data_IF_350281300349
#
_entry.id   IF_350281300349
#
_cell.length_a   1.000
_cell.length_b   1.000
_cell.length_c   1.000
_cell.angle_alpha   90.00
_cell.angle_beta   90.00
_cell.angle_gamma   90.00
#
_symmetry.space_group_name_H-M   'P 1'
#
loop_
_entity.id
_entity.type
_entity.pdbx_description
1 polymer ?
#
# COMPACT_ATOMS: atom_id res chain seq x y z
N UNK A 1 2.79 -4.77 30.21
CA UNK A 1 2.08 -4.61 28.64
C UNK A 1 1.33 -3.09 28.63
N UNK A 2 1.87 -2.12 28.53
CA UNK A 2 1.61 0.03 28.37
C UNK A 2 2.56 0.24 27.54
N UNK A 3 3.83 -0.40 27.10
CA UNK A 3 5.17 -0.04 26.70
C UNK A 3 4.79 0.26 25.11
N UNK A 4 4.15 -0.19 24.64
CA UNK A 4 3.46 -0.35 23.12
C UNK A 4 2.24 0.13 23.02
N UNK A 5 1.65 0.82 23.43
CA UNK A 5 0.25 2.07 23.00
C UNK A 5 0.69 2.76 22.57
N UNK A 6 1.91 3.51 23.18
CA UNK A 6 2.83 4.39 22.63
C UNK A 6 3.79 4.22 21.83
N UNK A 7 3.50 3.33 20.91
CA UNK A 7 4.88 2.59 20.27
C UNK A 7 5.00 3.55 18.65
N UNK A 8 6.04 2.87 18.08
CA UNK A 8 6.09 3.49 16.44
C UNK A 8 5.40 3.86 15.67
N UNK A 9 4.12 3.39 15.45
CA UNK A 9 2.41 3.14 15.27
C UNK A 9 2.32 5.00 15.55
N UNK A 10 2.03 5.06 16.99
CA UNK A 10 1.54 6.41 17.38
C UNK A 10 2.25 7.34 16.82
N UNK A 11 3.43 7.38 16.70
CA UNK A 11 4.43 8.41 16.08
C UNK A 11 4.47 8.58 14.77
N UNK A 12 4.52 7.64 14.23
CA UNK A 12 4.44 7.58 12.34
C UNK A 12 3.18 9.05 12.24
N UNK A 13 1.69 7.98 13.04
CA UNK A 13 0.76 8.62 12.77
C UNK A 13 0.17 10.03 13.09
N UNK A 14 0.71 10.29 14.21
CA UNK A 14 1.06 11.63 14.79
C UNK A 14 1.53 12.89 13.61
N UNK A 15 2.68 12.31 13.52
CA UNK A 15 3.64 13.06 12.61
C UNK A 15 3.22 13.53 11.16
N UNK A 16 2.56 12.42 10.86
CA UNK A 16 1.71 12.32 9.34
C UNK A 16 0.93 13.43 9.63
N UNK A 17 -0.21 13.17 10.62
CA UNK A 17 -1.61 14.04 10.50
C UNK A 17 -0.89 15.65 11.23
N UNK A 18 0.28 15.74 11.87
CA UNK A 18 0.55 17.04 12.19
C UNK A 18 1.70 17.68 11.02
N UNK A 19 2.25 17.26 10.17
CA UNK A 19 2.50 17.82 8.75
C UNK A 19 1.53 17.91 7.74
N UNK A 20 0.77 17.20 8.08
CA UNK A 20 -0.41 17.65 7.01
C UNK A 20 -1.26 18.76 6.97
N UNK A 21 -1.65 18.69 8.12
CA UNK A 21 -2.20 20.53 8.88
C UNK A 21 -1.23 21.34 8.84
N UNK A 22 0.22 21.22 9.45
CA UNK A 22 0.60 22.21 9.07
C UNK A 22 1.06 22.93 7.69
N UNK A 23 0.93 21.92 6.84
CA UNK A 23 1.69 22.32 5.46
C UNK A 23 0.01 22.84 5.13
N UNK A 24 -1.12 22.31 5.14
CA UNK A 24 -2.74 23.33 4.73
C UNK A 24 -2.64 24.23 5.74
N UNK A 25 -2.23 24.61 6.88
CA UNK A 25 -2.37 26.15 7.56
C UNK A 25 -1.57 26.99 6.36
N UNK A 26 -0.59 26.52 6.74
CA UNK A 26 0.63 27.59 5.72
C UNK A 26 0.05 28.02 4.57
N UNK A 27 -0.89 26.98 3.71
CA UNK A 27 -1.34 27.27 2.57
C UNK A 27 -2.92 28.26 2.89
N UNK A 28 -3.01 28.49 3.77
CA UNK A 28 -4.15 28.95 4.36
C UNK A 28 -4.03 30.73 5.18
N UNK A 29 -2.30 30.40 5.92
CA UNK A 29 -2.09 31.86 6.25
C UNK A 29 -1.15 32.60 5.44
N UNK A 30 -0.76 32.14 4.06
CA UNK A 30 0.36 32.87 3.53
C UNK A 30 -0.81 32.99 1.84
N UNK A 31 -0.28 34.49 1.33
CA UNK A 31 -1.15 34.87 0.05
C UNK A 31 -1.30 34.03 -1.11
N UNK A 32 -1.86 32.59 -0.89
CA UNK A 32 -1.90 31.84 -1.96
C UNK A 32 -3.55 32.15 -2.72
N UNK A 33 -3.75 31.25 -3.46
CA UNK A 33 -4.98 31.43 -4.02
C UNK A 33 -6.22 30.79 -3.22
N UNK A 34 -6.10 29.73 -2.45
CA UNK A 34 -7.13 29.56 -1.70
C UNK A 34 -7.23 30.78 -0.78
N UNK A 35 -5.98 31.26 0.51
CA UNK A 35 -6.24 32.25 0.81
C UNK A 35 -7.23 33.36 0.65
N UNK A 36 -6.56 34.08 -0.44
CA UNK A 36 -7.41 35.28 -1.54
C UNK A 36 -9.25 34.97 -1.88
N UNK A 37 -9.18 33.35 -1.94
CA UNK A 37 -10.72 32.80 -2.21
C UNK A 37 -11.81 33.10 -0.89
N UNK A 38 -11.19 32.55 0.24
CA UNK A 38 -11.36 32.79 1.86
C UNK A 38 -11.83 33.94 1.86
N UNK A 39 -10.91 34.79 1.84
CA UNK A 39 -10.73 36.35 1.86
C UNK A 39 -12.39 36.84 0.97
N UNK A 40 -12.32 36.77 -0.13
CA UNK A 40 -13.50 37.20 -1.13
C UNK A 40 -14.64 36.48 -0.53
N UNK A 41 -14.75 35.48 -0.53
CA UNK A 41 -16.09 34.57 0.39
C UNK A 41 -16.13 33.34 -1.28
N UNK A 42 -15.42 33.38 -1.96
CA UNK A 42 -15.45 32.19 -2.74
C UNK A 42 -15.12 30.83 -2.32
N UNK A 43 -16.00 29.97 -1.22
CA UNK A 43 -15.28 29.16 -0.25
C UNK A 43 -15.27 27.93 -0.69
N UNK A 44 -15.55 27.54 -2.83
CA UNK A 44 -16.16 26.32 -3.08
C UNK A 44 -14.65 25.64 -3.03
N UNK A 45 -13.28 26.34 -3.89
CA UNK A 45 -12.33 25.51 -3.68
C UNK A 45 -11.67 25.60 -2.17
N UNK A 46 -11.29 26.46 -1.42
CA UNK A 46 -11.38 25.83 0.02
C UNK A 46 -11.52 24.89 0.75
N UNK A 47 -13.18 24.57 0.54
CA UNK A 47 -13.80 24.02 0.89
C UNK A 47 -13.62 22.33 0.73
N UNK A 48 -13.58 22.58 -0.60
CA UNK A 48 -13.27 21.36 -1.70
C UNK A 48 -11.58 20.72 -1.44
N UNK A 49 -10.84 21.70 -1.01
CA UNK A 49 -9.20 21.62 -0.75
C UNK A 49 -9.44 20.86 0.48
N UNK A 50 -10.00 21.42 1.89
CA UNK A 50 -9.94 20.73 3.01
C UNK A 50 -10.40 19.59 3.40
N UNK A 51 -11.87 19.44 2.71
CA UNK A 51 -12.70 18.14 2.35
C UNK A 51 -11.60 17.02 1.49
N UNK A 52 -10.61 16.98 0.46
CA UNK A 52 -10.04 16.31 -0.19
C UNK A 52 -8.75 15.92 1.41
N UNK A 53 -8.15 16.94 1.98
CA UNK A 53 -7.04 16.70 2.68
C UNK A 53 -7.84 15.43 3.80
N UNK A 54 -9.41 15.80 4.55
CA UNK A 54 -9.82 14.76 5.06
C UNK A 54 -9.82 13.80 4.70
N UNK A 55 -10.29 13.64 3.89
CA UNK A 55 -10.60 12.07 2.77
C UNK A 55 -9.42 11.53 2.93
N UNK A 56 -8.23 12.01 2.20
CA UNK A 56 -6.74 11.64 2.65
C UNK A 56 -6.18 10.95 3.83
N UNK A 57 -6.89 12.23 4.83
CA UNK A 57 -6.50 11.71 6.38
C UNK A 57 -7.00 10.12 6.53
N UNK A 58 -8.51 10.18 6.28
CA UNK A 58 -9.49 9.11 6.52
C UNK A 58 -8.58 8.14 5.94
N UNK A 59 -8.43 7.61 4.87
CA UNK A 59 -8.04 6.84 3.79
C UNK A 59 -6.28 6.27 4.53
N UNK A 60 -5.33 7.76 5.55
CA UNK A 60 -4.72 6.74 5.74
C UNK A 60 -4.45 6.38 7.04
N UNK A 61 -5.65 6.57 7.21
CA UNK A 61 -5.87 6.11 9.21
C UNK A 61 -6.75 4.44 8.83
N UNK A 62 -7.57 4.47 7.66
CA UNK A 62 -7.98 3.39 7.18
C UNK A 62 -7.11 2.40 6.80
N UNK A 63 -5.86 2.54 6.48
CA UNK A 63 -5.05 1.72 5.75
C UNK A 63 -4.11 1.58 6.93
N UNK A 64 -3.54 2.52 7.61
CA UNK A 64 -3.06 2.00 8.86
C UNK A 64 -3.09 1.05 10.07
N UNK A 65 -4.53 0.87 9.98
CA UNK A 65 -5.39 0.44 11.24
C UNK A 65 -6.15 -0.87 11.04
N UNK A 66 -6.64 -0.98 9.38
CA UNK A 66 -7.34 -2.12 8.66
C UNK A 66 -6.42 -3.27 8.80
N UNK A 67 -6.77 -4.12 9.45
CA UNK A 67 -6.08 -6.05 9.41
C UNK A 67 -5.52 -6.02 7.65
N UNK A 68 -4.54 -6.32 7.51
CA UNK A 68 -3.85 -6.55 5.74
C UNK A 68 -4.15 -7.80 5.42
N UNK A 69 -4.68 -8.43 6.19
CA UNK A 69 -5.27 -9.90 6.20
C UNK A 69 -4.28 -11.16 6.78
N UNK A 70 -3.99 -10.95 8.20
CA UNK A 70 -3.22 -11.44 9.24
C UNK A 70 -3.87 -13.02 9.26
N UNK A 71 -3.20 -14.11 8.76
CA UNK A 71 -3.23 -15.26 8.75
C UNK A 71 -3.76 -15.89 10.51
N UNK A 72 -4.88 -15.99 11.20
CA UNK A 72 -4.83 -16.38 12.21
C UNK A 72 -5.03 -18.00 12.85
N UNK A 73 -4.23 -18.41 13.71
CA UNK A 73 -4.16 -20.04 13.92
C UNK A 73 -5.50 -21.03 13.91
N UNK A 74 -6.42 -20.37 14.24
CA UNK A 74 -7.59 -21.19 13.66
C UNK A 74 -8.45 -21.22 12.76
N UNK A 75 -7.78 -20.42 11.63
CA UNK A 75 -7.77 -20.88 10.11
C UNK A 75 -7.13 -22.00 9.43
N UNK A 76 -6.73 -22.74 10.38
CA UNK A 76 -6.33 -24.11 10.65
C UNK A 76 -7.47 -25.80 10.76
N UNK A 77 -8.54 -24.95 10.98
CA UNK A 77 -9.80 -25.74 10.94
C UNK A 77 -10.70 -25.75 9.72
N UNK A 78 -10.51 -25.31 8.71
CA UNK A 78 -10.90 -25.29 7.30
C UNK A 78 -10.62 -26.68 6.74
N UNK A 79 -11.27 -27.95 7.64
CA UNK A 79 -11.65 -28.90 7.01
C UNK A 79 -11.67 -29.06 5.24
N UNK A 80 -10.36 -29.27 4.56
CA UNK A 80 -10.45 -30.08 3.13
C UNK A 80 -9.46 -31.40 4.12
N UNK A 81 -9.28 -32.01 4.29
CA UNK A 81 -9.83 -33.19 3.66
C UNK A 81 -8.63 -33.48 2.37
N UNK A 82 -7.56 -33.49 2.42
CA UNK A 82 -6.87 -34.21 1.60
C UNK A 82 -6.61 -35.00 3.47
N UNK A 83 -6.78 -35.92 4.02
CA UNK A 83 -6.70 -36.55 4.93
C UNK A 83 -5.48 -37.78 4.66
N UNK A 84 -4.63 -36.91 4.90
CA UNK A 84 -3.32 -37.45 4.81
C UNK A 84 -2.05 -37.68 5.89
N UNK A 85 -1.82 -38.02 6.84
CA UNK A 85 -1.16 -37.70 7.99
C UNK A 85 -0.05 -37.74 7.58
N UNK A 86 1.10 -37.25 8.12
CA UNK A 86 2.52 -36.79 7.53
C UNK A 86 3.20 -37.82 7.48
N UNK A 87 2.66 -39.16 7.41
CA UNK A 87 3.10 -40.26 7.13
C UNK A 87 2.80 -41.08 6.10
N UNK A 88 1.42 -40.50 6.03
CA UNK A 88 0.92 -41.00 4.64
C UNK A 88 1.17 -40.31 3.46
N UNK A 89 1.95 -39.30 3.33
CA UNK A 89 1.93 -38.11 2.47
C UNK A 89 3.42 -39.01 1.49
N UNK A 90 4.61 -39.37 2.29
CA UNK A 90 5.39 -39.99 2.13
C UNK A 90 5.07 -41.76 1.42
N UNK A 91 3.84 -42.30 1.23
CA UNK A 91 3.37 -43.43 0.76
C UNK A 91 2.40 -43.26 -0.46
N UNK A 92 2.39 -41.88 -0.74
CA UNK A 92 1.38 -41.67 -2.35
C UNK A 92 2.81 -41.27 -3.21
N UNK A 93 2.48 -42.24 -4.42
CA UNK A 93 3.39 -41.95 -5.02
C UNK A 93 3.72 -40.25 -5.62
N UNK A 94 4.72 -39.56 -5.52
CA UNK A 94 4.71 -38.47 -6.01
C UNK A 94 4.32 -38.26 -7.18
N UNK A 95 2.97 -37.53 -7.25
CA UNK A 95 3.07 -37.20 -8.69
C UNK A 95 3.23 -35.26 -8.47
N UNK A 96 3.82 -34.77 -9.68
CA UNK A 96 4.59 -33.74 -10.05
C UNK A 96 3.19 -32.43 -9.73
N UNK A 97 1.97 -32.35 -9.41
CA UNK A 97 1.24 -31.64 -9.37
C UNK A 97 1.14 -31.12 -7.88
N UNK A 98 1.35 -32.00 -6.41
CA UNK A 98 1.16 -31.23 -4.79
C UNK A 98 2.02 -30.43 -4.80
N UNK A 99 2.35 -28.96 -4.97
CA UNK A 99 3.12 -27.94 -4.60
C UNK A 99 2.91 -28.41 -2.72
N UNK A 100 3.68 -28.64 -2.16
CA UNK A 100 3.85 -28.09 -0.26
C UNK A 100 3.95 -27.14 0.18
N UNK A 101 2.95 -26.71 0.87
CA UNK A 101 2.85 -25.46 1.26
C UNK A 101 3.60 -25.57 2.57
N UNK A 102 4.24 -23.98 2.46
CA UNK A 102 4.99 -24.04 3.40
C UNK A 102 4.80 -23.70 4.77
N UNK A 103 5.78 -24.28 5.91
CA UNK A 103 5.02 -24.18 7.44
C UNK A 103 5.93 -22.87 7.66
N UNK A 104 5.24 -21.99 8.06
CA UNK A 104 5.99 -20.54 9.58
C UNK A 104 6.30 -21.47 10.38
N UNK A 105 7.74 -20.91 10.92
CA UNK A 105 8.22 -21.66 12.08
C UNK A 105 7.73 -20.62 13.61
N UNK A 106 7.69 -19.41 13.04
CA UNK A 106 7.46 -18.46 13.73
C UNK A 106 5.84 -18.16 14.30
N UNK A 107 4.82 -18.96 13.47
CA UNK A 107 3.75 -18.38 13.54
C UNK A 107 2.92 -19.79 13.68
N UNK A 108 3.92 -20.98 14.08
CA UNK A 108 3.27 -22.52 13.71
C UNK A 108 2.24 -22.83 12.79
N UNK A 109 1.52 -22.07 11.63
CA UNK A 109 1.08 -22.38 10.93
C UNK A 109 0.99 -22.88 9.56
N UNK A 110 0.37 -23.29 8.56
CA UNK A 110 0.84 -23.72 7.44
C UNK A 110 0.34 -22.56 6.47
N UNK A 111 1.04 -21.66 5.88
CA UNK A 111 1.65 -20.69 5.14
C UNK A 111 0.44 -20.88 3.67
N UNK A 112 -0.62 -20.52 3.49
CA UNK A 112 -1.21 -20.31 2.21
C UNK A 112 -0.28 -19.60 1.37
N UNK A 113 -0.65 -19.60 -0.22
CA UNK A 113 0.01 -19.23 -1.40
C UNK A 113 0.11 -18.05 -1.44
N UNK A 114 1.16 -17.34 -1.30
CA UNK A 114 1.61 -16.05 -1.77
C UNK A 114 1.66 -15.31 0.06
N UNK A 115 1.24 -16.23 0.96
CA UNK A 115 1.44 -15.43 2.51
C UNK A 115 2.95 -15.44 2.35
N UNK A 116 3.13 -14.76 3.53
CA UNK A 116 4.60 -14.47 4.22
C UNK A 116 4.30 -13.70 5.62
N UNK A 117 5.73 -14.43 6.42
CA UNK A 117 5.98 -13.85 7.58
C UNK A 117 6.21 -11.99 7.77
N UNK A 118 5.80 -11.40 8.68
CA UNK A 118 6.31 -10.38 8.70
C UNK A 118 6.91 -10.03 10.02
N UNK A 119 8.39 -10.20 10.42
CA UNK A 119 8.81 -9.52 11.26
C UNK A 119 8.24 -8.80 12.41
N UNK A 120 8.22 -7.46 11.29
CA UNK A 120 7.63 -6.32 12.59
C UNK A 120 6.18 -6.63 12.83
N UNK A 121 4.92 -7.35 11.81
CA UNK A 121 3.69 -7.25 12.34
C UNK A 121 3.86 -8.78 13.50
N UNK A 122 5.18 -9.65 13.23
CA UNK A 122 4.72 -10.66 13.72
C UNK A 122 3.38 -11.55 13.67
N UNK A 123 3.13 -12.22 11.91
CA UNK A 123 2.12 -12.29 11.57
C UNK A 123 2.54 -12.56 10.05
N UNK A 124 1.65 -14.17 10.23
CA UNK A 124 1.50 -14.34 8.24
C UNK A 124 0.83 -13.09 7.86
N UNK A 125 0.62 -12.89 6.62
CA UNK A 125 0.24 -12.34 6.00
C UNK A 125 -0.45 -12.04 4.14
N UNK A 126 -1.69 -12.69 4.85
CA UNK A 126 -2.25 -12.88 3.00
C UNK A 126 -1.79 -12.68 1.87
N UNK A 127 -1.03 -12.86 0.73
CA UNK A 127 -0.87 -11.75 -0.43
C UNK A 127 -0.06 -10.33 -0.02
N UNK A 128 1.41 -11.17 0.53
CA UNK A 128 2.18 -9.94 1.10
C UNK A 128 2.62 -9.42 0.08
N UNK A 129 2.05 -8.24 0.40
CA UNK A 129 3.04 -7.64 -0.54
C UNK A 129 4.42 -6.27 0.06
N UNK A 130 4.25 -6.31 1.27
CA UNK A 130 5.20 -5.61 2.16
C UNK A 130 4.71 -4.48 3.67
N UNK A 131 5.93 -4.68 4.14
CA UNK A 131 5.83 -3.71 5.70
C UNK A 131 5.84 -2.20 5.09
N UNK A 132 5.15 -1.60 5.57
CA UNK A 132 5.17 0.23 5.44
C UNK A 132 5.12 0.56 6.23
N UNK A 133 6.85 1.03 6.83
CA UNK A 133 6.95 2.05 7.67
C UNK A 133 6.49 3.38 7.54
N UNK A 134 5.99 3.81 6.47
CA UNK A 134 5.14 5.16 6.65
C UNK A 134 3.55 4.56 6.89
N UNK A 135 3.22 3.77 7.20
CA UNK A 135 1.21 3.76 7.87
C UNK A 135 1.61 2.46 9.17
N UNK A 136 2.55 2.46 9.41
CA UNK A 136 2.93 1.12 10.32
C UNK A 136 2.78 0.08 10.59
N UNK A 137 2.17 -0.85 9.28
CA UNK A 137 1.25 -1.62 8.76
C UNK A 137 1.79 -2.22 7.70
N UNK A 138 1.60 -3.86 7.86
CA UNK A 138 1.72 -4.59 6.69
C UNK A 138 0.30 -4.12 5.40
N UNK A 139 1.30 -4.27 4.18
CA UNK A 139 0.01 -4.39 3.01
C UNK A 139 0.05 -5.84 2.80
N UNK A 140 -1.40 -5.91 2.47
CA UNK A 140 -1.86 -7.53 1.89
C UNK A 140 -2.79 -7.73 1.24
N UNK A 141 -3.48 -8.41 1.27
CA UNK A 141 -4.40 -9.14 0.29
C UNK A 141 -6.29 -8.48 0.86
N UNK A 142 -6.16 -7.79 1.83
CA UNK A 142 -7.45 -7.28 2.52
C UNK A 142 -7.15 -5.53 2.40
N UNK A 143 -6.21 -4.56 2.52
CA UNK A 143 -5.63 -3.44 2.56
C UNK A 143 -5.02 -2.67 1.19
N UNK A 144 -4.43 -3.67 0.38
CA UNK A 144 -3.80 -3.27 -0.49
C UNK A 144 -4.60 -2.63 -2.03
N UNK A 145 -5.45 -2.48 -2.23
CA UNK A 145 -6.95 -1.92 -2.94
C UNK A 145 -6.43 -0.12 -2.24
N UNK A 146 -6.47 -0.47 -1.22
CA UNK A 146 -7.04 0.83 -0.42
C UNK A 146 -5.83 1.76 0.04
N UNK A 147 -4.29 0.76 0.15
CA UNK A 147 -3.41 1.66 -0.25
C UNK A 147 -2.93 1.82 -1.59
N UNK A 148 -3.39 1.51 -2.93
CA UNK A 148 -3.41 2.23 -3.90
C UNK A 148 -4.19 3.46 -4.18
N UNK A 149 -5.92 3.14 -3.56
CA UNK A 149 -6.54 4.60 -3.72
C UNK A 149 -6.23 5.74 -2.63
N UNK A 150 -5.36 5.23 -1.29
CA UNK A 150 -4.67 5.99 -0.74
C UNK A 150 -3.49 6.95 -1.56
N UNK A 151 -2.11 6.50 -1.69
CA UNK A 151 -1.78 6.53 -2.92
C UNK A 151 -2.38 7.82 -4.19
N UNK A 152 -3.43 7.03 -4.28
CA UNK A 152 -3.99 8.27 -5.56
C UNK A 152 -4.22 9.44 -5.10
N UNK A 153 -5.14 9.29 -4.02
CA UNK A 153 -5.74 10.55 -3.24
C UNK A 153 -5.20 11.25 -2.65
N UNK A 154 -3.55 10.79 -1.98
CA UNK A 154 -2.51 11.56 -1.32
C UNK A 154 -1.51 12.13 -2.43
N UNK A 155 -1.66 11.56 -3.58
CA UNK A 155 -1.15 12.75 -4.88
C UNK A 155 -1.46 13.60 -5.58
N UNK A 156 -3.01 13.69 -5.85
CA UNK A 156 -4.06 14.47 -5.92
C UNK A 156 -3.90 15.77 -4.98
N UNK A 157 -4.21 15.67 -3.43
CA UNK A 157 -3.71 16.74 -2.60
C UNK A 157 -2.17 17.04 -2.80
N UNK A 158 -1.34 16.63 -2.84
CA UNK A 158 0.18 16.89 -3.03
C UNK A 158 0.39 17.63 -3.94
N UNK A 159 -0.46 17.15 -5.43
CA UNK A 159 -0.06 18.15 -6.33
C UNK A 159 -0.81 19.60 -6.28
N UNK A 160 -2.15 19.34 -5.87
CA UNK A 160 -3.00 20.46 -5.61
C UNK A 160 -2.54 21.74 -4.98
N UNK A 161 -1.80 20.94 -3.58
CA UNK A 161 -0.57 21.97 -2.57
C UNK A 161 0.33 22.53 -2.82
N UNK A 162 0.72 21.75 -4.02
CA UNK A 162 2.14 22.33 -4.77
C UNK A 162 1.66 23.62 -5.29
N UNK A 163 0.97 23.21 -6.69
CA UNK A 163 0.23 24.11 -7.08
C UNK A 163 -0.38 25.30 -6.25
N UNK A 164 -1.16 25.34 -4.91
CA UNK A 164 -1.36 26.58 -4.41
C UNK A 164 -0.33 27.16 -3.51
N UNK A 165 0.76 26.28 -3.17
CA UNK A 165 2.41 26.80 -2.64
C UNK A 165 2.75 27.96 -3.58
N UNK A 166 2.76 27.53 -4.76
CA UNK A 166 3.58 27.97 -6.17
C UNK A 166 2.74 29.32 -6.28
N UNK A 167 1.46 29.61 -6.39
CA UNK A 167 0.45 30.77 -6.40
C UNK A 167 0.63 31.67 -5.82
N UNK A 168 1.20 31.19 -4.47
CA UNK A 168 1.45 32.35 -3.24
C UNK A 168 2.95 32.89 -3.30
N UNK A 169 2.91 33.05 -4.87
CA UNK A 169 4.97 33.26 -4.40
C UNK A 169 4.93 35.05 -5.03
N UNK A 170 5.09 35.77 -4.24
CA UNK A 170 5.35 37.02 -4.28
C UNK A 170 6.44 37.92 -5.32
N UNK A 171 6.27 38.34 -6.39
CA UNK A 171 7.51 39.52 -6.91
C UNK A 171 8.62 40.05 -5.66
N UNK A 172 9.24 40.01 -6.04
CA UNK A 172 10.42 41.00 -5.44
C UNK A 172 11.69 41.77 -6.07
N UNK A 173 11.78 42.87 -5.67
CA UNK A 173 13.15 43.16 -7.04
C UNK A 173 14.57 42.57 -6.30
N UNK A 174 14.24 41.86 -5.28
CA UNK A 174 15.91 41.39 -4.91
C UNK A 174 15.74 40.33 -4.63
N UNK A 175 16.80 39.22 -4.54
CA UNK A 175 17.10 37.64 -4.17
C UNK A 175 16.80 37.67 -2.51
N UNK A 176 17.61 38.39 -2.00
CA UNK A 176 17.60 38.03 -0.86
C UNK A 176 16.24 38.84 -0.10
N UNK A 177 15.37 40.11 -1.03
CA UNK A 177 14.11 40.30 -0.65
C UNK A 177 13.13 39.30 -1.02
N UNK A 178 12.99 38.59 -1.94
CA UNK A 178 12.34 37.76 -1.91
C UNK A 178 12.17 36.45 -1.63
N UNK A 179 13.99 35.86 -1.09
CA UNK A 179 13.99 34.59 -0.32
C UNK A 179 13.50 35.34 1.21
N UNK A 180 13.80 36.17 1.20
CA UNK A 180 12.62 36.35 3.23
C UNK A 180 11.15 36.81 3.01
N UNK A 181 11.30 37.14 1.96
CA UNK A 181 9.37 37.20 1.11
C UNK A 181 8.66 35.84 1.22
N UNK A 182 9.60 34.97 0.66
CA UNK A 182 8.82 33.52 0.24
C UNK A 182 9.24 32.15 0.83
N UNK A 183 10.57 32.42 1.76
CA UNK A 183 11.08 31.27 2.30
C UNK A 183 9.86 30.50 2.90
N UNK A 184 8.54 30.63 4.05
CA UNK A 184 8.04 29.49 3.97
C UNK A 184 7.24 28.85 2.80
N UNK A 185 6.53 29.36 2.39
CA UNK A 185 5.81 28.93 0.81
C UNK A 185 7.12 28.25 0.24
N UNK A 186 8.29 28.59 0.03
CA UNK A 186 9.35 27.65 -0.95
C UNK A 186 9.69 26.41 -0.16
N UNK A 187 9.97 26.24 1.09
CA UNK A 187 9.76 25.50 1.96
C UNK A 187 8.83 24.41 1.76
N UNK A 188 7.36 24.69 2.11
CA UNK A 188 6.05 24.04 1.55
C UNK A 188 6.57 24.03 0.35
N UNK A 189 6.15 24.30 -0.69
CA UNK A 189 6.57 23.96 -1.87
C UNK A 189 7.78 22.99 -2.54
N UNK A 190 8.84 22.99 -1.92
CA UNK A 190 9.63 22.02 -1.92
C UNK A 190 9.72 20.41 -1.39
N UNK A 191 9.17 20.74 -0.23
CA UNK A 191 9.01 19.41 0.55
C UNK A 191 7.44 18.73 -0.12
N UNK A 192 7.00 19.24 -0.41
CA UNK A 192 5.48 18.96 -1.27
C UNK A 192 5.69 18.12 -2.60
N UNK A 193 6.90 18.80 -3.38
CA UNK A 193 7.15 18.94 -4.33
C UNK A 193 7.96 16.98 -4.25
N UNK A 194 9.22 17.34 -3.35
CA UNK A 194 9.61 15.67 -3.25
C UNK A 194 8.53 14.42 -2.56
N UNK A 195 7.69 15.22 -1.59
CA UNK A 195 7.02 14.12 -1.68
C UNK A 195 5.87 13.76 -2.37
N UNK A 196 5.65 14.55 -3.53
CA UNK A 196 4.99 14.03 -4.55
C UNK A 196 5.45 13.30 -5.67
N UNK A 197 6.60 13.35 -5.84
CA UNK A 197 7.56 12.79 -6.44
C UNK A 197 7.72 11.45 -6.29
N UNK A 198 7.83 11.02 -5.03
CA UNK A 198 8.05 10.14 -3.84
C UNK A 198 6.49 9.08 -4.24
N UNK A 199 5.26 9.88 -3.78
CA UNK A 199 3.71 9.00 -4.00
C UNK A 199 3.88 8.74 -5.14
N UNK A 200 3.92 9.71 -6.26
CA UNK A 200 4.14 9.62 -7.73
C UNK A 200 4.78 8.06 -8.13
N UNK A 201 6.21 7.68 -7.67
CA UNK A 201 6.59 6.53 -8.12
C UNK A 201 6.31 5.59 -7.58
N UNK A 202 5.97 5.87 -6.42
CA UNK A 202 5.04 4.53 -5.60
C UNK A 202 3.79 4.03 -6.17
N UNK A 203 3.05 5.25 -6.47
CA UNK A 203 2.07 5.01 -7.25
C UNK A 203 2.26 4.18 -8.75
N UNK A 204 3.27 4.85 -9.53
CA UNK A 204 3.40 4.19 -10.54
C UNK A 204 3.72 2.41 -10.59
N UNK A 205 4.88 2.00 -9.61
CA UNK A 205 5.46 0.88 -8.86
C UNK A 205 4.41 0.21 -8.90
N UNK A 206 3.17 0.54 -7.97
CA UNK A 206 2.01 -0.35 -7.57
C UNK A 206 1.47 -0.69 -8.98
N UNK A 207 1.03 -0.35 -9.37
CA UNK A 207 -0.13 -0.03 -10.42
C UNK A 207 0.77 -1.02 -11.56
N UNK A 208 1.67 -0.47 -11.78
CA UNK A 208 2.58 -1.53 -12.96
C UNK A 208 2.82 -3.17 -12.15
N UNK A 209 3.11 -3.31 -10.78
CA UNK A 209 3.17 -4.43 -10.02
C UNK A 209 1.39 -4.87 -10.65
N UNK A 210 0.43 -4.27 -9.83
CA UNK A 210 -1.06 -4.74 -10.18
C UNK A 210 -1.34 -5.28 -11.06
N UNK A 211 -0.62 -4.55 -12.37
CA UNK A 211 -1.46 -4.79 -13.77
C UNK A 211 -0.67 -6.31 -14.00
N UNK A 212 0.61 -6.51 -13.56
CA UNK A 212 0.99 -7.79 -13.52
C UNK A 212 0.45 -9.09 -12.50
N UNK A 213 -0.46 -8.69 -11.26
CA UNK A 213 -0.87 -9.62 -10.14
C UNK A 213 0.53 -10.07 -9.68
N UNK A 214 1.56 -9.16 -9.50
CA UNK A 214 2.69 -9.89 -9.29
C UNK A 214 2.59 -8.77 -7.74
N UNK A 215 3.05 -9.41 -6.38
CA UNK A 215 3.41 -7.92 -5.15
C UNK A 215 4.83 -8.02 -5.64
N UNK A 216 4.94 -6.71 -4.50
CA UNK A 216 6.37 -6.27 -4.22
C UNK A 216 7.32 -7.04 -4.04
N UNK A 217 7.10 -8.11 -2.95
CA UNK A 217 8.11 -9.11 -2.76
C UNK A 217 8.34 -10.13 -3.51
N UNK A 218 7.14 -10.35 -4.27
CA UNK A 218 7.41 -12.00 -5.45
C UNK A 218 8.47 -10.88 -6.29
N UNK A 219 8.15 -9.55 -6.44
CA UNK A 219 8.73 -8.92 -7.73
C UNK A 219 10.88 -9.02 -7.12
N UNK A 220 10.94 -8.71 -5.81
CA UNK A 220 12.18 -8.42 -5.67
C UNK A 220 12.87 -9.49 -4.62
N UNK A 221 11.81 -10.60 -4.46
CA UNK A 221 12.29 -11.50 -4.10
C UNK A 221 12.08 -13.45 -4.16
N UNK A 222 11.89 -13.36 -6.08
CA UNK A 222 11.08 -14.17 -6.50
C UNK A 222 12.23 -16.03 -6.64
N UNK A 223 13.16 -15.23 -6.56
CA UNK A 223 14.07 -16.63 -6.08
C UNK A 223 14.01 -17.55 -4.98
N UNK A 224 13.76 -16.98 -3.85
CA UNK A 224 13.79 -17.41 -2.94
C UNK A 224 12.28 -17.99 -2.64
N UNK A 225 11.29 -17.67 -3.52
CA UNK A 225 9.72 -18.10 -3.39
C UNK A 225 9.92 -19.55 -4.04
N UNK A 226 9.30 -20.61 -3.30
CA UNK A 226 9.12 -22.10 -3.61
C UNK A 226 7.98 -22.24 -4.44
N UNK A 227 7.31 -21.12 -4.73
CA UNK A 227 6.44 -21.75 -5.84
C UNK A 227 6.21 -20.59 -7.04
N UNK A 228 7.12 -20.00 -6.79
CA UNK A 228 8.15 -19.41 -8.35
C UNK A 228 9.12 -20.23 -8.50
N UNK A 229 9.77 -20.94 -7.82
CA UNK A 229 10.92 -21.49 -8.56
C UNK A 229 10.84 -22.57 -9.70
N UNK A 230 9.41 -23.04 -9.38
CA UNK A 230 9.12 -24.25 -10.52
C UNK A 230 9.04 -23.43 -12.21
N UNK A 231 8.43 -22.17 -11.98
CA UNK A 231 8.09 -21.41 -13.05
C UNK A 231 9.10 -20.89 -13.92
N UNK A 232 9.41 -20.71 -15.45
CA UNK A 232 10.17 -19.79 -16.03
C UNK A 232 11.03 -18.80 -15.27
N UNK A 233 12.35 -18.04 -15.62
CA UNK A 233 12.21 -16.75 -15.34
C UNK A 233 11.18 -15.47 -15.24
N UNK A 234 10.05 -15.52 -16.80
CA UNK A 234 9.79 -14.58 -17.15
C UNK A 234 8.06 -15.07 -16.81
N UNK A 235 7.75 -16.63 -16.64
CA UNK A 235 6.36 -16.87 -16.03
C UNK A 235 5.55 -16.36 -15.18
N UNK A 236 4.55 -15.55 -15.08
CA UNK A 236 3.47 -15.47 -13.61
C UNK A 236 2.49 -16.20 -13.60
N UNK A 237 2.34 -17.53 -12.80
CA UNK A 237 1.17 -18.33 -12.82
C UNK A 237 0.20 -17.37 -12.46
N UNK A 238 0.04 -16.04 -12.07
CA UNK A 238 -1.00 -15.54 -11.34
C UNK A 238 -1.60 -14.24 -12.50
N UNK A 239 -0.72 -14.39 -13.60
CA UNK A 239 -0.96 -13.03 -14.41
C UNK A 239 -1.74 -13.55 -15.88
N UNK A 240 -3.34 -12.93 -15.80
CA UNK A 240 -4.21 -13.49 -16.46
C UNK A 240 -4.42 -12.20 -17.59
N UNK A 241 -3.65 -11.56 -17.71
CA UNK A 241 -3.50 -10.17 -18.62
C UNK A 241 -3.76 -9.00 -17.78
N UNK A 242 -3.34 -7.76 -18.44
CA UNK A 242 -3.46 -6.58 -17.83
C UNK A 242 -4.61 -6.17 -17.15
N UNK A 243 -6.11 -6.20 -18.27
CA UNK A 243 -7.02 -5.66 -17.65
C UNK A 243 -7.77 -6.41 -17.12
N UNK A 244 -7.56 -7.99 -16.58
CA UNK A 244 -8.27 -8.87 -16.11
C UNK A 244 -7.73 -8.82 -14.76
N UNK A 245 -6.46 -8.66 -14.39
CA UNK A 245 -5.52 -8.15 -13.59
C UNK A 245 -6.22 -7.11 -12.59
N UNK A 246 -6.14 -6.08 -13.32
CA UNK A 246 -6.46 -4.68 -12.81
C UNK A 246 -7.98 -4.66 -12.34
N UNK A 247 -8.87 -5.72 -12.94
CA UNK A 247 -10.49 -5.88 -12.82
C UNK A 247 -10.40 -6.70 -11.59
N UNK A 248 -9.45 -7.99 -11.29
CA UNK A 248 -10.13 -8.38 -10.50
C UNK A 248 -9.08 -7.92 -9.12
N UNK A 249 -8.38 -7.05 -9.13
CA UNK A 249 -7.67 -6.19 -8.20
C UNK A 249 -8.51 -5.10 -7.53
N UNK A 250 -9.54 -4.44 -8.56
CA UNK A 250 -9.74 -3.22 -7.97
C UNK A 250 -11.38 -3.56 -7.89
N UNK A 251 -12.22 -4.70 -8.71
CA UNK A 251 -13.94 -4.90 -8.61
C UNK A 251 -14.07 -5.98 -7.83
N UNK A 252 -12.91 -6.93 -7.85
CA UNK A 252 -13.68 -8.17 -6.95
C UNK A 252 -12.94 -8.06 -5.45
N UNK A 253 -14.18 -8.37 -4.67
CA UNK A 253 -14.03 -8.06 -3.25
C UNK A 253 -13.98 -9.31 -2.36
N UNK A 254 -12.68 -9.75 -1.71
CA UNK A 254 -12.72 -11.32 -1.13
C UNK A 254 -11.64 -11.53 -0.92
N UNK A 255 -11.38 -12.57 0.17
CA UNK A 255 -10.06 -13.36 -0.16
C UNK A 255 -10.08 -14.51 -0.91
N UNK A 256 -8.89 -14.58 -2.23
CA UNK A 256 -8.52 -15.80 -3.07
C UNK A 256 -7.94 -16.57 -2.26
N UNK A 257 -8.66 -18.26 -2.92
CA UNK A 257 -7.82 -18.93 -2.54
C UNK A 257 -6.32 -19.17 -4.00
N UNK A 258 -5.48 -18.84 -3.82
CA UNK A 258 -4.48 -18.40 -4.65
C UNK A 258 -4.17 -19.97 -5.27
N UNK A 259 -3.93 -20.80 -4.82
CA UNK A 259 -3.36 -22.32 -4.68
C UNK A 259 -4.47 -23.13 -5.66
N UNK A 260 -6.01 -22.25 -6.03
CA UNK A 260 -6.81 -22.75 -7.06
C UNK A 260 -6.08 -21.85 -8.07
N UNK A 261 -5.90 -20.40 -7.66
CA UNK A 261 -5.58 -19.62 -9.42
C UNK A 261 -4.30 -20.64 -9.88
N UNK A 262 -3.15 -20.79 -9.04
CA UNK A 262 -1.83 -21.99 -9.22
C UNK A 262 -2.08 -23.15 -10.31
N UNK A 263 -3.17 -23.73 -10.23
CA UNK A 263 -3.10 -24.86 -10.65
C UNK A 263 -4.33 -25.21 -11.28
N UNK A 264 -5.05 -24.08 -11.60
CA UNK A 264 -5.80 -24.02 -13.21
C UNK A 264 -5.07 -23.63 -14.03
N UNK A 265 -4.45 -23.16 -14.23
CA UNK A 265 -3.59 -23.37 -15.44
C UNK A 265 -3.10 -24.98 -16.27
N UNK A 266 -2.45 -25.05 -15.32
CA UNK A 266 -2.22 -26.69 -15.62
C UNK A 266 -3.36 -28.15 -16.11
N UNK A 267 -4.12 -27.20 -16.06
CA UNK A 267 -5.46 -28.49 -16.48
C UNK A 267 -6.49 -27.82 -17.60
N UNK A 268 -5.98 -26.73 -18.41
CA UNK A 268 -6.72 -26.01 -19.76
C UNK A 268 -6.01 -26.75 -20.69
N UNK A 269 -6.64 -27.76 -21.43
CA UNK A 269 -5.76 -28.63 -22.69
C UNK A 269 -5.39 -27.86 -23.62
N UNK A 270 -4.12 -27.86 -24.20
CA UNK A 270 -4.02 -26.62 -25.29
C UNK A 270 -4.48 -27.36 -26.78
#
# INVERSE_FOLDING_TARGET
MFKNVFGSGFLVRTAHVILTWVITLILFLHDTDLRKQEETGELVKPVLFVLLVLVSVLLYFAVSLMDPGFVLSDDSDVQFTLGVTEEQQDMIPHTPKSLRLRRCGHCLLQQPMRSKHCQTCQHCVRRYDHHCPWIENCVGERNHRWFVLYLAIQLLVLLWGFHMAWSGFAYASTWQLWLRTNSVLLGAAALVAVLSLTVLLLLGSHLYLVSLNTTTWEFMSRHRISYLKHCGADENPFDRGTLRNLWGFFCVWGTVVWEKVYFREDNDPI
#
